data_IF_806142451325
#
_entry.id   IF_806142451325
#
_cell.length_a   1.000
_cell.length_b   1.000
_cell.length_c   1.000
_cell.angle_alpha   90.00
_cell.angle_beta   90.00
_cell.angle_gamma   90.00
#
_symmetry.space_group_name_H-M   'P 1'
#
loop_
_entity.id
_entity.type
_entity.pdbx_description
1 polymer ?
#
# COMPACT_ATOMS: atom_id res chain seq x y z
N UNK A 1 4.18 -14.28 -40.81
CA UNK A 1 3.83 -14.91 -39.95
C UNK A 1 1.96 -14.30 -39.92
N UNK A 2 1.17 -15.77 -40.86
CA UNK A 2 0.18 -15.12 -40.99
C UNK A 2 -1.44 -14.49 -39.81
N UNK A 3 -2.01 -13.78 -40.06
CA UNK A 3 -3.10 -13.01 -39.17
C UNK A 3 -3.33 -14.16 -38.31
N UNK A 4 -3.92 -15.20 -38.75
CA UNK A 4 -4.17 -16.55 -37.74
C UNK A 4 -3.85 -16.77 -36.86
N UNK A 5 -2.44 -17.09 -37.36
CA UNK A 5 -1.58 -17.82 -36.08
C UNK A 5 -1.05 -16.41 -35.20
N UNK A 6 -1.22 -15.45 -35.37
CA UNK A 6 -0.73 -14.22 -34.26
C UNK A 6 -2.05 -13.98 -33.53
N UNK A 7 -3.44 -14.18 -33.93
CA UNK A 7 -4.55 -14.65 -33.27
C UNK A 7 -4.81 -15.87 -32.08
N UNK A 8 -4.27 -16.63 -32.43
CA UNK A 8 -3.99 -17.89 -31.51
C UNK A 8 -3.21 -18.17 -31.00
N UNK A 9 -2.03 -17.02 -31.08
CA UNK A 9 -1.11 -16.77 -29.91
C UNK A 9 -1.05 -15.64 -28.90
N UNK A 10 -2.06 -14.79 -29.53
CA UNK A 10 -2.56 -13.65 -28.40
C UNK A 10 -3.57 -14.35 -27.58
N UNK A 11 -4.33 -15.54 -27.94
CA UNK A 11 -5.74 -15.96 -27.29
C UNK A 11 -4.64 -16.78 -26.25
N UNK A 12 -3.76 -17.48 -26.67
CA UNK A 12 -2.81 -18.50 -25.97
C UNK A 12 -2.00 -17.89 -24.81
N UNK A 13 -1.78 -16.43 -24.95
CA UNK A 13 -0.62 -15.48 -24.33
C UNK A 13 -1.93 -15.32 -22.79
N UNK A 14 -3.15 -14.91 -23.28
CA UNK A 14 -4.19 -14.27 -22.87
C UNK A 14 -4.72 -15.28 -21.42
N UNK A 15 -4.91 -16.85 -22.33
CA UNK A 15 -5.47 -17.58 -21.64
C UNK A 15 -4.49 -18.32 -20.53
N UNK A 16 -3.08 -18.11 -20.95
CA UNK A 16 -2.05 -18.70 -20.00
C UNK A 16 -2.27 -17.49 -18.85
N UNK A 17 -1.91 -15.95 -19.02
CA UNK A 17 -2.14 -14.88 -18.38
C UNK A 17 -3.28 -15.14 -17.51
N UNK A 18 -4.61 -15.21 -17.56
CA UNK A 18 -6.04 -15.89 -16.88
C UNK A 18 -5.45 -16.95 -15.85
N UNK A 19 -4.81 -18.10 -16.50
CA UNK A 19 -4.44 -19.12 -15.53
C UNK A 19 -3.60 -18.57 -14.47
N UNK A 20 -2.74 -17.61 -14.67
CA UNK A 20 -1.02 -17.33 -13.85
C UNK A 20 -2.17 -16.31 -12.75
N UNK A 21 -3.59 -15.18 -13.07
CA UNK A 21 -4.18 -14.42 -12.15
C UNK A 21 -5.04 -15.28 -11.31
N UNK A 22 -5.70 -16.22 -12.22
CA UNK A 22 -6.65 -17.46 -11.12
C UNK A 22 -5.55 -18.19 -10.61
N UNK A 23 -4.36 -18.89 -10.84
CA UNK A 23 -4.00 -19.22 -9.99
C UNK A 23 -3.39 -18.50 -8.89
N UNK A 24 -2.61 -17.46 -8.93
CA UNK A 24 -2.52 -16.42 -7.76
C UNK A 24 -3.41 -16.05 -7.11
N UNK A 25 -4.66 -15.78 -7.39
CA UNK A 25 -6.10 -15.43 -6.54
C UNK A 25 -6.51 -16.73 -5.62
N UNK A 26 -6.52 -18.11 -6.16
CA UNK A 26 -6.82 -19.35 -5.62
C UNK A 26 -5.65 -19.02 -4.52
N UNK A 27 -4.28 -19.11 -4.59
CA UNK A 27 -3.11 -18.73 -3.68
C UNK A 27 -3.62 -18.03 -2.52
N UNK A 28 -3.58 -16.91 -2.90
CA UNK A 28 -3.59 -15.73 -2.28
C UNK A 28 -5.06 -15.81 -1.04
N UNK A 29 -6.58 -16.40 -1.49
CA UNK A 29 -7.54 -16.94 -0.79
C UNK A 29 -7.23 -17.83 -0.19
N UNK A 30 -6.43 -19.04 -0.50
CA UNK A 30 -5.94 -19.88 0.24
C UNK A 30 -5.18 -19.68 1.78
N UNK A 31 -3.78 -18.45 1.15
CA UNK A 31 -3.08 -17.72 2.07
C UNK A 31 -4.07 -17.36 3.57
N UNK A 32 -5.15 -16.11 2.74
CA UNK A 32 -5.75 -15.36 3.80
C UNK A 32 -6.84 -16.87 4.71
N UNK A 33 -7.41 -17.66 4.46
CA UNK A 33 -7.96 -18.34 4.72
C UNK A 33 -6.72 -19.54 5.78
N UNK A 34 -5.97 -19.14 5.21
CA UNK A 34 -4.58 -20.00 6.02
C UNK A 34 -4.21 -19.38 7.59
N UNK A 35 -4.26 -17.81 7.38
CA UNK A 35 -4.33 -16.99 8.55
C UNK A 35 -5.18 -16.79 9.53
N UNK A 36 -6.17 -17.36 9.27
CA UNK A 36 -7.42 -17.62 10.02
C UNK A 36 -7.74 -18.45 10.90
N UNK A 37 -7.10 -19.56 9.52
CA UNK A 37 -6.74 -20.98 10.54
C UNK A 37 -5.70 -21.57 10.91
N UNK A 38 -4.61 -20.42 11.10
CA UNK A 38 -3.63 -20.64 11.95
C UNK A 38 -3.67 -20.32 12.78
N UNK A 39 -4.22 -19.08 12.89
CA UNK A 39 -4.74 -18.10 14.53
C UNK A 39 -5.94 -18.84 14.87
N UNK A 40 -6.55 -19.87 14.46
CA UNK A 40 -7.03 -20.96 15.86
C UNK A 40 -6.32 -22.34 15.80
N UNK A 41 -5.74 -22.67 14.58
CA UNK A 41 -4.69 -23.67 15.47
C UNK A 41 -3.50 -23.31 16.58
N UNK A 42 -3.04 -21.85 16.52
CA UNK A 42 -2.01 -21.35 17.26
C UNK A 42 -2.71 -21.55 19.13
N UNK A 43 -4.25 -21.16 19.04
CA UNK A 43 -5.25 -21.39 19.82
C UNK A 43 -5.26 -22.57 20.35
N UNK A 44 -4.89 -23.77 19.56
CA UNK A 44 -5.36 -25.12 19.87
C UNK A 44 -3.91 -25.70 19.55
N UNK A 45 -3.17 -25.21 19.91
CA UNK A 45 -1.31 -25.84 20.05
C UNK A 45 -0.73 -26.98 18.89
N UNK A 46 -0.98 -27.00 18.15
CA UNK A 46 -0.82 -27.57 16.75
C UNK A 46 -0.16 -26.93 15.54
N UNK A 47 1.77 -27.55 15.86
CA UNK A 47 2.43 -26.73 15.08
C UNK A 47 2.37 -28.02 13.29
N UNK A 48 1.70 -27.65 12.44
CA UNK A 48 1.87 -27.79 11.18
C UNK A 48 2.70 -26.92 10.44
N UNK A 49 3.74 -27.20 9.65
CA UNK A 49 4.42 -26.42 8.67
C UNK A 49 3.54 -26.01 7.56
N UNK A 50 2.87 -24.79 7.21
CA UNK A 50 1.79 -24.84 6.54
C UNK A 50 2.74 -23.85 5.13
N UNK A 51 2.17 -24.05 4.27
CA UNK A 51 3.49 -23.49 2.49
C UNK A 51 3.19 -22.40 2.50
N UNK A 52 3.86 -21.33 4.00
CA UNK A 52 3.26 -20.09 4.05
C UNK A 52 3.10 -19.15 2.65
N UNK A 53 2.55 -18.57 2.58
CA UNK A 53 3.02 -17.26 1.76
C UNK A 53 3.93 -16.64 1.77
N UNK A 54 3.78 -16.84 3.09
CA UNK A 54 5.50 -15.93 3.68
C UNK A 54 6.88 -16.18 2.84
N UNK A 55 7.13 -17.69 3.09
CA UNK A 55 8.02 -18.36 2.80
C UNK A 55 8.62 -17.88 0.98
N UNK A 56 7.13 -17.85 -0.06
CA UNK A 56 6.96 -17.67 -1.15
C UNK A 56 7.67 -16.31 -1.31
N UNK A 57 7.04 -14.95 -0.48
CA UNK A 57 7.21 -13.45 -0.54
C UNK A 57 9.14 -13.38 -0.25
N UNK A 58 9.22 -14.47 0.30
CA UNK A 58 11.18 -14.36 1.01
C UNK A 58 12.00 -14.51 -0.27
N UNK A 59 11.17 -15.47 -0.60
CA UNK A 59 11.76 -16.10 -2.38
C UNK A 59 11.73 -15.07 -3.50
N UNK A 60 10.49 -14.64 -3.89
CA UNK A 60 10.53 -13.80 -4.57
C UNK A 60 11.18 -12.47 -4.06
N UNK A 61 11.40 -11.46 -2.94
CA UNK A 61 12.12 -10.86 -2.63
C UNK A 61 13.50 -10.98 -3.31
N UNK A 62 14.32 -12.25 -3.17
CA UNK A 62 15.62 -12.89 -3.30
C UNK A 62 15.53 -12.69 -4.82
N UNK A 63 14.71 -13.49 -5.88
CA UNK A 63 14.63 -13.16 -7.18
C UNK A 63 14.47 -11.46 -7.78
N UNK A 64 13.52 -10.94 -6.61
CA UNK A 64 13.99 -9.51 -7.32
C UNK A 64 14.56 -8.27 -7.26
N UNK A 65 15.74 -9.13 -6.05
CA UNK A 65 17.17 -8.51 -5.89
C UNK A 65 18.31 -8.74 -6.99
N UNK A 66 18.01 -9.84 -7.44
CA UNK A 66 18.76 -10.33 -8.72
C UNK A 66 18.62 -9.81 -10.06
N UNK A 67 17.56 -8.92 -10.17
CA UNK A 67 17.27 -8.80 -11.60
C UNK A 67 17.13 -7.65 -11.53
N UNK A 68 18.35 -6.87 -12.16
CA UNK A 68 18.60 -5.73 -12.22
C UNK A 68 17.45 -4.54 -12.14
N UNK A 69 16.64 -4.57 -13.51
CA UNK A 69 15.09 -3.93 -13.67
C UNK A 69 14.45 -4.01 -11.83
N UNK A 70 14.65 -4.70 -11.35
CA UNK A 70 13.31 -5.34 -10.05
C UNK A 70 13.98 -3.99 -8.66
N UNK A 71 15.42 -4.59 -8.80
CA UNK A 71 16.31 -3.99 -7.69
C UNK A 71 16.05 -3.08 -7.27
N UNK A 72 15.94 -1.58 -8.15
CA UNK A 72 15.82 -0.24 -7.98
C UNK A 72 14.43 -0.18 -7.65
N UNK A 73 13.38 -0.45 -7.62
CA UNK A 73 12.36 -0.49 -7.49
C UNK A 73 12.22 -0.92 -6.04
N UNK A 74 12.89 -2.05 -5.83
CA UNK A 74 12.79 -2.85 -4.36
C UNK A 74 13.46 -2.22 -3.21
N UNK A 75 14.62 -1.61 -3.80
CA UNK A 75 15.16 -0.68 -2.82
C UNK A 75 14.23 0.33 -2.33
N UNK A 76 13.91 1.24 -3.23
CA UNK A 76 13.37 2.20 -3.38
C UNK A 76 11.76 2.32 -2.25
N UNK A 77 11.20 0.88 -2.51
CA UNK A 77 10.04 0.31 -1.57
C UNK A 77 10.83 0.40 0.08
N UNK A 78 12.24 -0.76 0.05
CA UNK A 78 12.20 -1.18 1.15
C UNK A 78 12.48 0.18 2.29
N UNK A 79 13.69 1.24 1.37
CA UNK A 79 13.72 2.75 2.35
C UNK A 79 12.21 2.96 2.84
N UNK A 80 10.88 2.94 2.29
CA UNK A 80 9.87 3.88 2.46
C UNK A 80 9.33 2.46 3.67
N UNK A 81 8.73 1.82 3.05
CA UNK A 81 8.81 0.51 4.20
C UNK A 81 9.58 0.62 5.68
N UNK A 82 10.70 0.99 5.51
CA UNK A 82 11.77 0.57 6.43
C UNK A 82 11.46 1.78 7.85
N UNK A 83 10.29 3.01 7.52
CA UNK A 83 10.21 4.06 8.05
C UNK A 83 9.38 3.78 8.69
N UNK A 84 7.81 3.02 7.97
CA UNK A 84 6.80 2.37 8.74
C UNK A 84 7.19 1.22 9.56
N UNK A 85 7.53 0.40 9.17
CA UNK A 85 8.13 -0.90 9.89
C UNK A 85 9.23 -0.89 10.80
N UNK A 86 9.56 0.21 11.87
CA UNK A 86 10.46 0.37 12.42
C UNK A 86 11.08 -1.30 13.12
N UNK A 87 11.92 -1.94 12.94
CA UNK A 87 12.93 -3.17 13.58
C UNK A 87 11.93 -4.09 13.40
N UNK A 88 11.58 -3.86 11.96
CA UNK A 88 11.09 -5.47 11.86
C UNK A 88 11.24 -5.69 10.00
N UNK A 89 12.70 -5.64 10.14
CA UNK A 89 13.25 -6.00 8.54
C UNK A 89 12.13 -7.11 7.50
N UNK A 90 11.56 -8.37 8.71
CA UNK A 90 11.31 -9.28 8.01
C UNK A 90 9.68 -8.69 7.36
N UNK A 91 9.01 -8.44 8.13
CA UNK A 91 7.96 -7.49 7.55
C UNK A 91 8.08 -6.52 5.97
N UNK A 92 9.28 -5.49 6.52
CA UNK A 92 9.41 -5.16 5.09
C UNK A 92 9.82 -5.52 4.13
N UNK A 93 10.79 -6.82 4.56
CA UNK A 93 11.17 -7.59 3.21
C UNK A 93 9.69 -7.95 2.68
N UNK A 94 8.83 -8.84 3.39
CA UNK A 94 7.43 -9.24 2.95
C UNK A 94 6.61 -8.02 2.44
N UNK A 95 6.48 -6.77 2.73
CA UNK A 95 5.49 -6.07 2.07
C UNK A 95 6.17 -5.72 0.81
N UNK A 96 7.31 -4.93 0.57
CA UNK A 96 8.00 -4.63 0.10
C UNK A 96 8.12 -5.68 -1.46
N UNK A 97 8.34 -7.11 -0.96
CA UNK A 97 8.28 -8.31 -2.23
C UNK A 97 6.47 -8.05 -2.54
N UNK A 98 5.66 -8.54 -1.67
CA UNK A 98 3.73 -8.26 -2.13
C UNK A 98 3.87 -6.99 -3.11
N UNK A 99 4.06 -5.96 -2.34
CA UNK A 99 3.95 -4.63 -3.25
C UNK A 99 4.17 -5.06 -5.00
N UNK A 100 5.52 -5.06 -4.93
CA UNK A 100 6.18 -4.86 -6.22
C UNK A 100 5.57 -6.52 -6.85
N UNK A 101 5.24 -7.22 -6.67
CA UNK A 101 4.12 -8.51 -7.15
C UNK A 101 2.94 -8.36 -7.77
N UNK A 102 2.32 -7.15 -6.83
CA UNK A 102 1.00 -7.21 -7.57
C UNK A 102 1.06 -5.69 -8.22
N UNK A 103 1.41 -4.84 -8.12
CA UNK A 103 2.59 -4.34 -9.32
C UNK A 103 2.36 -4.64 -10.45
N UNK A 104 3.19 -5.74 -10.29
CA UNK A 104 3.73 -6.55 -11.90
C UNK A 104 2.87 -7.31 -12.33
N UNK A 105 1.86 -7.73 -11.79
CA UNK A 105 0.70 -8.39 -11.69
C UNK A 105 -0.73 -7.43 -12.80
N UNK A 106 -0.23 -6.23 -12.47
CA UNK A 106 -0.85 -5.04 -12.99
C UNK A 106 -0.25 -4.78 -14.36
N UNK A 107 1.02 -4.31 -14.40
CA UNK A 107 1.77 -3.79 -15.37
C UNK A 107 1.44 -4.93 -16.63
N UNK A 108 2.18 -6.16 -16.27
CA UNK A 108 2.74 -6.97 -17.13
C UNK A 108 1.50 -7.00 -18.49
N UNK A 109 -0.21 -7.53 -17.69
CA UNK A 109 -1.12 -7.61 -18.62
C UNK A 109 -1.24 -6.19 -19.29
N UNK A 110 -0.90 -5.14 -19.17
CA UNK A 110 -1.71 -3.76 -19.52
C UNK A 110 -0.24 -3.17 -20.38
N UNK A 111 0.50 -4.36 -20.58
CA UNK A 111 2.01 -3.75 -21.59
C UNK A 111 1.33 -4.87 -22.63
N UNK A 112 1.04 -6.24 -22.40
CA UNK A 112 0.57 -7.27 -23.28
C UNK A 112 -0.58 -6.76 -23.87
N UNK A 113 -1.40 -5.90 -23.76
CA UNK A 113 -3.09 -5.85 -23.96
C UNK A 113 -2.28 -3.86 -25.03
N UNK A 114 -1.80 -3.53 -24.34
CA UNK A 114 -1.10 -1.88 -25.49
C UNK A 114 -0.18 -2.67 -26.81
N UNK A 115 0.43 -3.84 -26.34
CA UNK A 115 1.11 -4.36 -27.90
C UNK A 115 -0.31 -4.92 -28.52
N UNK A 116 -0.75 -5.56 -28.16
CA UNK A 116 -2.05 -5.96 -28.75
C UNK A 116 -3.04 -5.29 -29.63
N UNK A 117 -3.34 -4.21 -28.79
CA UNK A 117 -4.21 -2.89 -29.25
C UNK A 117 -3.25 -2.13 -30.58
N UNK A 118 -2.41 -1.90 -30.24
CA UNK A 118 -1.35 -0.81 -31.04
C UNK A 118 -0.67 -1.57 -32.19
N UNK A 119 -1.16 -2.71 -32.63
CA UNK A 119 0.27 -3.55 -33.33
C UNK A 119 0.32 -2.87 -34.40
N UNK A 120 -0.54 -2.15 -35.20
CA UNK A 120 -0.51 -1.36 -36.29
C UNK A 120 -0.20 0.17 -36.38
N UNK A 121 0.90 0.65 -35.22
CA UNK A 121 0.87 1.78 -35.31
C UNK A 121 2.13 2.15 -34.26
N UNK A 122 3.45 1.46 -34.31
CA UNK A 122 4.81 1.50 -33.78
C UNK A 122 4.95 2.81 -32.50
N UNK A 123 4.70 4.04 -33.41
CA UNK A 123 4.71 5.06 -32.44
C UNK A 123 3.83 5.18 -31.32
N UNK A 124 2.68 5.02 -31.70
CA UNK A 124 1.63 4.98 -30.65
C UNK A 124 2.07 4.10 -29.34
N UNK A 125 2.46 2.40 -29.81
CA UNK A 125 2.57 1.86 -29.16
C UNK A 125 4.18 2.13 -28.12
N UNK A 126 4.85 3.01 -28.71
CA UNK A 126 6.08 2.82 -28.04
C UNK A 126 5.66 3.88 -26.96
N UNK A 127 5.27 5.36 -27.32
CA UNK A 127 4.34 5.90 -26.42
C UNK A 127 3.71 5.74 -25.16
N UNK A 128 2.90 4.65 -25.45
CA UNK A 128 1.71 4.01 -24.58
C UNK A 128 2.50 3.29 -23.53
N UNK A 129 3.66 2.12 -23.66
CA UNK A 129 4.67 1.48 -23.16
C UNK A 129 6.01 2.44 -22.19
N UNK A 130 5.91 3.68 -22.57
CA UNK A 130 6.94 4.87 -22.08
C UNK A 130 5.79 4.86 -20.85
N UNK A 131 4.74 5.53 -21.22
CA UNK A 131 4.01 5.87 -20.22
C UNK A 131 3.44 4.68 -19.32
N UNK A 132 3.44 3.51 -19.43
CA UNK A 132 3.64 2.45 -18.41
C UNK A 132 4.34 2.27 -17.70
N UNK A 133 5.81 2.63 -17.87
CA UNK A 133 6.89 2.54 -17.21
C UNK A 133 7.03 3.24 -16.23
N UNK A 134 6.76 4.93 -16.36
CA UNK A 134 6.10 6.42 -15.64
C UNK A 134 4.81 5.92 -14.46
N UNK A 135 3.87 5.13 -15.18
CA UNK A 135 2.48 4.79 -13.88
C UNK A 135 3.19 3.39 -12.90
N UNK A 136 4.37 2.61 -13.61
CA UNK A 136 4.55 1.65 -12.44
C UNK A 136 5.29 2.80 -11.03
N UNK A 137 5.67 3.76 -11.16
CA UNK A 137 6.29 4.46 -9.39
C UNK A 137 4.92 4.69 -9.09
N UNK A 138 4.17 5.37 -9.86
CA UNK A 138 2.86 6.03 -9.25
C UNK A 138 1.40 4.91 -8.38
N UNK A 139 2.29 3.46 -9.00
CA UNK A 139 1.03 2.26 -8.73
C UNK A 139 2.04 2.15 -7.34
N UNK A 140 3.13 2.11 -7.25
CA UNK A 140 4.28 1.67 -6.16
C UNK A 140 3.52 2.34 -5.44
N UNK A 141 3.33 3.83 -5.02
CA UNK A 141 3.43 5.41 -4.55
C UNK A 141 1.84 5.11 -3.97
N UNK A 142 0.93 5.01 -4.51
CA UNK A 142 -0.08 4.40 -4.23
C UNK A 142 -0.70 3.23 -3.01
N UNK A 143 0.29 1.85 -3.10
CA UNK A 143 0.32 1.08 -2.32
C UNK A 143 1.19 1.45 -1.15
N UNK A 144 2.31 1.89 -1.10
CA UNK A 144 2.51 2.14 -0.10
C UNK A 144 1.81 3.17 1.06
N UNK A 145 1.28 4.21 0.44
CA UNK A 145 -0.16 4.95 0.83
C UNK A 145 -0.93 4.38 2.10
N UNK A 146 -1.69 3.23 0.85
CA UNK A 146 -2.54 2.82 1.09
C UNK A 146 -2.10 1.59 2.72
N UNK A 147 -0.91 1.29 2.68
CA UNK A 147 -0.36 0.84 3.73
C UNK A 147 -0.20 1.91 4.80
N UNK A 148 0.51 3.19 4.46
CA UNK A 148 0.72 3.87 5.92
C UNK A 148 -1.13 4.77 6.16
N UNK A 149 -1.89 4.64 5.11
CA UNK A 149 -3.26 4.78 5.50
C UNK A 149 -3.92 3.72 6.70
N UNK A 150 -3.58 2.84 6.28
CA UNK A 150 -4.49 1.51 7.47
C UNK A 150 -3.71 1.85 8.41
N UNK A 151 -2.21 2.09 8.53
CA UNK A 151 -1.49 2.33 9.96
C UNK A 151 -1.96 3.45 10.83
N UNK A 152 -2.42 4.34 10.15
CA UNK A 152 -3.35 5.87 10.97
C UNK A 152 -4.57 5.63 11.14
N UNK A 153 -5.20 4.50 10.12
CA UNK A 153 -6.57 3.96 10.91
C UNK A 153 -6.62 3.32 12.26
N UNK A 154 -5.16 2.22 12.29
CA UNK A 154 -4.81 1.43 13.30
C UNK A 154 -4.75 2.26 14.43
N UNK A 155 -4.02 3.33 14.47
CA UNK A 155 -3.61 4.11 15.57
C UNK A 155 -4.52 5.49 15.95
N UNK A 156 -5.90 5.32 15.21
CA UNK A 156 -6.67 6.37 15.72
C UNK A 156 -7.82 5.49 16.40
N UNK A 157 -7.59 4.10 16.19
CA UNK A 157 -7.98 2.75 17.08
C UNK A 157 -7.46 2.87 18.28
N UNK A 158 -6.47 2.94 18.34
CA UNK A 158 -5.54 2.46 19.41
C UNK A 158 -5.83 3.51 20.36
N UNK A 159 -5.67 5.12 19.96
CA UNK A 159 -6.00 5.59 20.58
C UNK A 159 -7.69 6.29 21.29
N UNK A 160 -7.99 5.51 20.86
CA UNK A 160 -9.65 5.04 20.86
C UNK A 160 -9.74 4.39 22.24
N UNK A 161 -9.23 3.18 22.19
CA UNK A 161 -8.52 2.45 23.20
C UNK A 161 -8.12 2.49 24.17
N UNK A 162 -6.82 3.32 24.06
CA UNK A 162 -6.29 4.02 24.91
C UNK A 162 -7.02 5.29 26.02
N UNK A 163 -8.22 5.97 25.43
CA UNK A 163 -8.71 6.95 26.20
C UNK A 163 -10.14 5.84 26.85
N UNK A 164 -10.54 4.87 26.31
CA UNK A 164 -11.69 4.23 27.03
C UNK A 164 -10.95 3.45 28.27
N UNK A 165 -9.73 2.88 28.48
CA UNK A 165 -8.63 2.31 29.31
C UNK A 165 -8.56 3.81 30.51
N UNK A 166 -8.53 4.83 29.99
CA UNK A 166 -8.15 5.74 30.73
C UNK A 166 -8.75 6.58 31.58
N UNK A 167 -10.41 6.42 31.05
CA UNK A 167 -11.90 6.50 31.80
C UNK A 167 -11.97 5.60 32.58
N UNK A 168 -11.32 4.57 32.87
CA UNK A 168 -11.39 3.17 33.62
C UNK A 168 -10.61 3.47 34.43
N UNK A 169 -9.22 3.35 34.35
CA UNK A 169 -8.29 3.64 35.38
C UNK A 169 -7.46 5.06 36.04
N UNK A 170 -7.95 6.17 35.16
CA UNK A 170 -7.32 7.00 35.64
C UNK A 170 -5.94 7.66 36.04
N UNK A 171 -5.43 6.35 34.73
CA UNK A 171 -3.67 6.57 35.04
C UNK A 171 -3.08 6.14 34.12
N UNK A 172 -2.09 6.76 33.13
CA UNK A 172 -2.11 7.21 31.68
C UNK A 172 -1.18 5.27 31.49
N UNK A 173 -0.08 5.32 32.77
CA UNK A 173 0.98 4.12 32.13
C UNK A 173 -0.28 2.59 32.50
N UNK A 174 -0.93 2.51 33.23
CA UNK A 174 -2.09 1.50 33.10
C UNK A 174 -3.19 1.70 31.90
N UNK A 175 -3.98 2.45 31.20
CA UNK A 175 -4.05 2.37 30.30
C UNK A 175 -3.34 1.76 29.17
N UNK A 176 -2.51 2.72 29.30
CA UNK A 176 -1.35 2.11 27.93
C UNK A 176 -0.98 0.20 27.83
N UNK A 177 -0.73 0.55 29.27
CA UNK A 177 -0.25 -1.20 29.48
C UNK A 177 -1.24 -2.03 29.17
N UNK A 178 -3.02 -1.75 29.37
CA UNK A 178 -3.58 -2.42 29.24
C UNK A 178 -3.82 -2.59 27.52
N UNK A 179 -3.87 -1.80 26.74
CA UNK A 179 -3.92 -1.57 25.22
C UNK A 179 -2.74 -2.73 24.81
N UNK A 180 -1.72 -2.41 25.38
CA UNK A 180 -0.35 -3.34 25.08
C UNK A 180 -0.56 -4.49 24.75
N UNK A 181 -1.66 -5.41 25.63
CA UNK A 181 -1.78 -6.93 26.20
C UNK A 181 -2.50 -7.18 24.60
N UNK A 182 -3.31 -6.54 23.64
CA UNK A 182 -4.08 -6.69 22.98
C UNK A 182 -3.49 -7.58 21.78
N UNK A 183 -3.69 -8.45 21.35
CA UNK A 183 -2.54 -9.60 20.52
C UNK A 183 -3.06 -9.40 19.03
N UNK A 184 -4.85 -8.83 19.10
CA UNK A 184 -5.14 -8.39 17.54
C UNK A 184 -4.49 -7.45 16.78
N UNK A 185 -3.66 -6.59 17.39
CA UNK A 185 -2.98 -5.26 16.76
C UNK A 185 -1.79 -5.23 17.18
N UNK A 186 -1.16 -6.58 16.45
CA UNK A 186 0.51 -6.55 17.07
C UNK A 186 1.39 -5.45 17.09
N UNK A 187 0.94 -4.79 15.35
CA UNK A 187 1.70 -3.17 15.54
C UNK A 187 1.92 -2.14 16.47
N UNK A 188 0.49 -1.74 16.81
CA UNK A 188 0.10 -0.95 18.01
C UNK A 188 0.07 -1.30 19.43
N UNK A 189 0.20 -2.87 19.83
CA UNK A 189 0.50 -3.47 20.73
C UNK A 189 2.24 -3.19 20.98
N UNK A 190 3.04 -3.42 20.12
CA UNK A 190 4.69 -3.07 20.18
C UNK A 190 4.88 -1.75 20.20
N UNK A 191 3.95 -0.38 20.02
CA UNK A 191 4.30 0.50 20.25
C UNK A 191 3.63 1.28 21.23
N UNK A 192 2.32 0.53 21.96
CA UNK A 192 2.21 0.28 22.99
C UNK A 192 3.16 0.16 24.40
N UNK A 193 3.64 -0.97 24.11
CA UNK A 193 4.93 -1.37 25.09
C UNK A 193 5.57 -0.28 25.15
N UNK A 194 6.36 -0.07 23.90
CA UNK A 194 7.69 0.47 23.79
C UNK A 194 7.44 1.92 24.34
N UNK A 195 6.29 2.66 24.25
CA UNK A 195 5.82 3.83 25.26
C UNK A 195 5.79 3.81 27.03
N UNK A 196 5.04 2.32 26.87
CA UNK A 196 5.10 2.03 28.40
C UNK A 196 6.22 1.94 29.24
N UNK A 197 7.35 1.40 28.09
CA UNK A 197 8.48 1.37 29.25
C UNK A 197 9.43 2.21 28.98
N UNK A 198 9.25 3.60 28.40
CA UNK A 198 9.48 4.81 28.79
C UNK A 198 8.83 4.80 29.54
N UNK A 199 7.38 4.94 29.78
CA UNK A 199 6.72 5.68 31.22
C UNK A 199 7.14 5.15 32.26
N UNK A 200 7.35 3.98 32.22
CA UNK A 200 8.00 3.15 33.83
C UNK A 200 9.43 3.14 33.92
N UNK A 201 10.65 3.84 33.04
CA UNK A 201 11.46 3.70 33.04
C UNK A 201 12.58 4.38 34.16
N UNK A 202 13.58 4.54 34.56
CA UNK A 202 14.49 5.36 36.16
C UNK A 202 14.44 7.15 35.51
N UNK A 203 14.41 6.54 34.23
CA UNK A 203 14.67 7.84 33.35
C UNK A 203 13.96 8.08 32.34
N UNK A 204 12.64 8.59 32.26
CA UNK A 204 11.80 8.82 31.32
C UNK A 204 12.05 9.91 30.26
N UNK A 205 12.63 11.01 30.71
CA UNK A 205 13.14 12.16 29.15
C UNK A 205 13.93 11.30 28.17
N UNK A 206 15.34 10.84 29.17
CA UNK A 206 16.07 10.25 27.96
C UNK A 206 15.82 9.24 27.36
N UNK A 207 14.59 8.09 27.67
CA UNK A 207 14.05 6.92 27.05
C UNK A 207 13.29 7.45 25.88
N UNK A 208 12.30 8.76 26.09
CA UNK A 208 11.63 9.14 25.22
C UNK A 208 12.20 9.98 24.08
N UNK A 209 13.44 10.38 24.16
CA UNK A 209 14.08 10.78 23.08
C UNK A 209 14.68 9.93 22.57
N UNK A 210 15.13 8.53 22.80
CA UNK A 210 15.49 7.22 22.27
C UNK A 210 14.10 6.88 21.37
N UNK A 211 13.12 7.03 22.13
CA UNK A 211 11.71 6.50 21.41
C UNK A 211 11.04 7.31 20.15
N UNK A 212 11.84 8.90 20.34
CA UNK A 212 11.36 10.05 19.52
C UNK A 212 12.46 9.72 18.04
N UNK A 213 13.56 8.74 17.89
CA UNK A 213 14.29 8.15 16.95
C UNK A 213 13.57 7.24 16.50
N UNK A 214 12.91 6.56 16.50
CA UNK A 214 12.39 5.00 16.25
C UNK A 214 10.83 4.89 16.16
N UNK A 215 10.40 6.38 16.69
CA UNK A 215 8.66 6.05 16.27
C UNK A 215 8.76 6.45 14.80
N UNK A 216 7.34 5.55 14.25
CA UNK A 216 7.08 5.48 13.11
C UNK A 216 6.56 6.71 12.54
N UNK A 217 6.08 7.80 13.41
CA UNK A 217 5.45 9.09 12.85
C UNK A 217 5.60 10.26 14.12
N UNK A 218 5.11 11.15 13.28
CA UNK A 218 4.80 12.55 14.72
C UNK A 218 3.90 12.46 15.62
N UNK A 219 2.93 11.38 15.12
CA UNK A 219 1.45 11.03 15.92
C UNK A 219 1.99 10.38 17.02
N UNK A 220 2.69 9.55 16.69
CA UNK A 220 3.19 8.27 18.15
C UNK A 220 4.31 9.13 18.97
N UNK A 221 4.85 9.91 18.33
CA UNK A 221 5.81 10.78 19.16
C UNK A 221 5.08 11.49 20.02
N UNK A 222 4.06 12.89 19.19
CA UNK A 222 3.15 13.66 20.30
C UNK A 222 2.90 12.37 21.36
N UNK A 223 1.80 11.53 21.11
CA UNK A 223 1.41 10.66 22.03
C UNK A 223 2.25 10.24 23.14
N UNK A 224 3.30 9.72 22.71
CA UNK A 224 4.04 9.55 23.93
C UNK A 224 4.73 11.10 24.65
N UNK A 225 4.91 11.94 24.01
CA UNK A 225 5.37 13.17 24.67
C UNK A 225 3.98 13.61 26.05
N UNK A 226 2.63 14.03 25.38
CA UNK A 226 1.55 14.06 26.34
C UNK A 226 1.63 13.09 26.91
N UNK A 227 1.80 11.62 26.77
CA UNK A 227 1.84 10.64 28.30
C UNK A 227 2.28 10.71 28.98
N UNK A 228 3.93 11.11 28.43
CA UNK A 228 4.93 11.44 29.86
C UNK A 228 4.93 12.74 30.60
N UNK A 229 4.73 13.62 29.85
CA UNK A 229 3.41 14.76 30.77
C UNK A 229 2.78 14.56 31.59
N UNK A 230 1.51 14.18 30.77
CA UNK A 230 0.64 13.69 32.17
C UNK A 230 0.88 12.78 33.38
N UNK A 231 1.86 11.61 32.96
CA UNK A 231 2.23 11.31 33.78
C UNK A 231 3.71 11.80 35.00
N UNK A 232 3.99 12.64 34.84
CA UNK A 232 5.00 13.36 35.34
C UNK A 232 3.98 14.74 36.12
N UNK A 233 3.56 15.20 35.69
CA UNK A 233 2.85 16.39 35.93
C UNK A 233 1.47 16.65 36.50
N UNK A 234 1.00 15.54 36.12
CA UNK A 234 -0.69 14.79 36.47
C UNK A 234 -1.68 15.27 35.54
N UNK A 235 -2.77 15.10 35.14
CA UNK A 235 -3.90 15.36 34.24
C UNK A 235 -4.06 16.58 34.68
N UNK A 236 -4.45 17.93 33.80
CA UNK A 236 -4.83 18.92 34.32
C UNK A 236 -6.31 19.17 33.61
N UNK A 237 -7.53 19.33 34.59
CA UNK A 237 -8.77 19.48 34.02
C UNK A 237 -8.69 21.18 33.35
N UNK A 238 -9.09 21.28 32.28
CA UNK A 238 -9.56 22.79 31.42
C UNK A 238 -11.27 22.42 31.60
N UNK A 239 -12.11 23.51 31.76
CA UNK A 239 -13.31 23.24 31.80
C UNK A 239 -14.09 22.31 32.02
N UNK A 240 -13.63 21.19 33.22
CA UNK A 240 -14.31 20.52 33.55
C UNK A 240 -14.26 19.15 32.78
N UNK A 241 -13.17 19.29 31.57
CA UNK A 241 -12.51 18.04 31.13
C UNK A 241 -10.98 17.63 31.55
N UNK A 242 -10.49 16.58 31.27
CA UNK A 242 -9.27 16.40 31.01
C UNK A 242 -8.28 16.90 29.82
N UNK A 243 -7.18 17.44 30.23
CA UNK A 243 -5.98 17.95 29.03
C UNK A 243 -6.04 16.89 28.05
N UNK A 244 -5.55 15.49 29.33
CA UNK A 244 -4.87 14.51 28.38
C UNK A 244 -6.27 13.75 27.25
N UNK A 245 -7.37 13.44 27.39
CA UNK A 245 -8.15 13.29 26.63
C UNK A 245 -8.59 14.12 25.53
N UNK A 246 -8.63 15.80 25.78
CA UNK A 246 -8.95 16.49 25.09
C UNK A 246 -7.68 16.49 23.74
N UNK A 247 -5.79 16.53 24.21
CA UNK A 247 -4.65 16.01 23.07
C UNK A 247 -5.21 14.28 22.69
N UNK A 248 -5.38 13.91 23.18
CA UNK A 248 -5.95 12.50 22.53
C UNK A 248 -6.93 13.14 21.17
N UNK A 249 -7.56 13.82 21.68
CA UNK A 249 -8.60 13.70 20.83
C UNK A 249 -8.26 14.54 19.32
N UNK A 250 -7.52 15.37 20.34
CA UNK A 250 -7.21 16.78 18.75
C UNK A 250 -5.91 16.00 17.85
N UNK A 251 -4.77 14.92 18.56
CA UNK A 251 -4.28 14.16 17.69
C UNK A 251 -5.12 13.09 17.00
N UNK A 252 -6.24 12.49 17.35
CA UNK A 252 -7.15 11.86 16.93
C UNK A 252 -8.36 12.76 15.07
N UNK A 253 -8.82 13.59 15.55
CA UNK A 253 -8.90 14.60 14.41
C UNK A 253 -7.64 15.07 13.62
N UNK A 254 -6.33 14.98 13.85
CA UNK A 254 -5.72 15.55 12.57
C UNK A 254 -5.06 14.23 11.77
N UNK A 255 -5.06 13.36 12.82
CA UNK A 255 -4.86 11.98 11.73
C UNK A 255 -6.39 11.69 10.61
N UNK A 256 -7.34 11.95 11.26
CA UNK A 256 -8.38 11.91 10.76
C UNK A 256 -8.59 13.00 9.22
N UNK A 257 -8.17 14.10 9.76
CA UNK A 257 -7.72 15.07 8.12
C UNK A 257 -6.65 14.60 6.91
N UNK A 258 -5.69 14.18 7.92
CA UNK A 258 -4.60 14.23 7.51
C UNK A 258 -5.15 12.62 6.18
N UNK A 259 -5.84 11.52 6.64
CA UNK A 259 -6.27 10.72 5.87
C UNK A 259 -7.82 10.85 4.67
N UNK A 260 -8.31 12.26 4.86
CA UNK A 260 -9.33 12.46 4.48
C UNK A 260 -8.59 13.19 3.13
N UNK A 261 -7.18 14.06 3.28
CA UNK A 261 -6.42 15.07 2.41
C UNK A 261 -6.09 13.67 1.74
N UNK A 262 -5.43 12.64 2.21
CA UNK A 262 -4.66 12.04 1.22
C UNK A 262 -5.72 10.72 0.21
N UNK A 263 -7.12 10.73 0.85
CA UNK A 263 -7.89 9.79 -0.02
C UNK A 263 -8.19 10.90 -1.35
N UNK A 264 -8.61 12.12 -0.69
CA UNK A 264 -9.03 12.78 -2.14
C UNK A 264 -7.81 13.22 -2.74
N UNK A 265 -6.77 13.46 -2.70
CA UNK A 265 -5.68 13.36 -3.43
C UNK A 265 -5.43 12.11 -4.54
N UNK A 266 -5.19 11.31 -3.81
CA UNK A 266 -5.89 9.63 -4.55
C UNK A 266 -6.29 9.41 -5.66
N UNK A 267 -7.99 9.80 -5.17
CA UNK A 267 -8.73 10.04 -5.85
C UNK A 267 -8.75 11.15 -7.12
N UNK A 268 -8.18 12.16 -6.94
CA UNK A 268 -8.62 13.21 -8.01
C UNK A 268 -6.89 12.51 -8.88
N UNK A 269 -5.77 11.71 -8.72
CA UNK A 269 -4.95 11.44 -9.26
C UNK A 269 -5.26 10.32 -10.28
N UNK A 270 -6.21 9.23 -9.37
CA UNK A 270 -7.06 8.27 -10.57
C UNK A 270 -7.48 8.75 -11.08
N UNK A 271 -8.42 9.59 -11.44
CA UNK A 271 -9.45 10.42 -12.27
C UNK A 271 -8.83 11.40 -13.26
N UNK A 272 -7.54 11.84 -12.80
CA UNK A 272 -6.95 12.13 -13.73
C UNK A 272 -6.34 11.28 -15.01
N UNK A 273 -5.62 10.08 -14.25
CA UNK A 273 -5.35 9.19 -15.00
C UNK A 273 -6.08 8.71 -15.96
N UNK A 274 -7.19 8.39 -15.62
CA UNK A 274 -8.62 7.35 -16.18
C UNK A 274 -9.24 8.52 -17.25
N UNK A 275 -8.72 9.75 -17.19
CA UNK A 275 -9.08 10.73 -17.99
C UNK A 275 -8.06 11.12 -19.09
N UNK A 276 -7.02 10.53 -19.15
CA UNK A 276 -5.97 11.01 -19.92
C UNK A 276 -5.78 9.53 -20.27
N UNK A 277 -6.00 8.43 -19.78
CA UNK A 277 -5.45 7.05 -20.77
C UNK A 277 -6.48 6.71 -21.71
N UNK A 278 -7.51 6.57 -20.91
CA UNK A 278 -8.65 6.26 -21.69
C UNK A 278 -9.25 6.89 -23.01
N UNK A 279 -8.79 7.83 -23.71
CA UNK A 279 -9.21 8.51 -25.07
C UNK A 279 -7.91 7.80 -25.47
N UNK A 280 -6.66 7.70 -25.50
CA UNK A 280 -5.49 7.42 -26.34
C UNK A 280 -5.84 5.88 -26.79
N UNK A 281 -6.90 5.03 -25.67
CA UNK A 281 -6.79 3.68 -26.20
C UNK A 281 -7.81 3.28 -27.19
N UNK A 282 -8.87 4.74 -27.38
CA UNK A 282 -10.20 4.35 -28.29
C UNK A 282 -9.39 5.22 -29.69
N UNK A 283 -8.18 5.79 -29.51
CA UNK A 283 -7.93 6.29 -31.34
C UNK A 283 -8.02 5.26 -32.12
N UNK A 284 -7.15 3.90 -31.91
CA UNK A 284 -7.24 2.83 -32.93
C UNK A 284 -8.58 2.84 -33.27
N UNK A 285 -9.42 1.93 -31.94
CA UNK A 285 -10.81 2.17 -32.73
C UNK A 285 -11.55 2.83 -33.49
N UNK A 286 -11.65 3.76 -32.67
CA UNK A 286 -12.37 4.79 -33.67
C UNK A 286 -11.85 5.38 -34.50
N UNK A 287 -10.72 5.39 -35.04
CA UNK A 287 -9.88 5.54 -36.21
C UNK A 287 -10.68 4.41 -37.17
N UNK A 288 -10.37 3.56 -36.88
CA UNK A 288 -10.90 1.80 -37.51
C UNK A 288 -12.22 2.20 -38.34
N UNK A 289 -13.08 2.31 -37.26
CA UNK A 289 -14.45 2.60 -37.40
C UNK A 289 -14.72 3.96 -38.36
N UNK A 290 -14.22 4.61 -38.02
CA UNK A 290 -14.37 5.86 -39.06
C UNK A 290 -14.08 5.49 -40.42
N UNK A 291 -12.87 4.40 -40.59
CA UNK A 291 -12.69 4.87 -42.33
C UNK A 291 -13.68 3.53 -42.68
N UNK A 292 -14.12 2.61 -41.41
CA UNK A 292 -15.08 1.55 -42.29
C UNK A 292 -16.44 2.68 -42.45
N UNK A 293 -16.76 3.43 -41.54
CA UNK A 293 -17.91 4.32 -42.26
C UNK A 293 -17.89 4.88 -43.46
N UNK A 294 -16.65 5.85 -43.39
CA UNK A 294 -16.74 7.03 -43.97
C UNK A 294 -15.30 6.90 -44.91
N UNK A 295 -15.63 6.23 -46.12
CA UNK A 295 -13.80 6.08 -46.92
C UNK A 295 -12.93 7.41 -46.84
N UNK A 296 -13.76 8.31 -47.03
CA UNK A 296 -12.81 9.80 -47.07
C UNK A 296 -11.87 9.85 -45.91
N UNK A 297 -12.24 9.33 -44.63
CA UNK A 297 -11.59 9.45 -43.64
C UNK A 297 -10.37 8.68 -43.98
N UNK A 298 -9.58 7.58 -44.29
CA UNK A 298 -8.82 7.02 -44.81
C UNK A 298 -7.76 8.43 -45.42
N UNK A 299 -7.92 8.62 -46.21
CA UNK A 299 -7.01 9.41 -46.59
C UNK A 299 -6.34 10.82 -45.62
N UNK A 300 -7.36 11.11 -45.01
CA UNK A 300 -6.94 11.98 -43.43
C UNK A 300 -6.22 11.21 -42.46
N UNK A 301 -6.60 10.00 -42.30
CA UNK A 301 -5.97 9.83 -40.66
C UNK A 301 -4.96 9.07 -41.50
N UNK A 302 -4.75 8.24 -42.65
CA UNK A 302 -3.43 7.59 -42.86
C UNK A 302 -2.26 8.95 -43.68
N UNK A 303 -2.86 10.36 -44.01
CA UNK A 303 -2.02 11.07 -43.71
C UNK A 303 -1.03 12.25 -43.16
N UNK A 304 -0.35 12.82 -43.40
CA UNK A 304 0.67 14.07 -42.84
C UNK A 304 0.08 14.48 -41.51
N UNK A 305 -1.64 14.70 -41.73
CA UNK A 305 -2.50 15.68 -40.58
C UNK A 305 -2.87 14.57 -40.00
N UNK A 306 -3.41 13.46 -40.13
CA UNK A 306 -3.92 12.20 -38.79
C UNK A 306 -3.14 11.77 -38.11
N UNK A 307 -1.69 11.85 -38.89
CA UNK A 307 -0.70 11.72 -38.00
C UNK A 307 -0.39 12.63 -36.57
N UNK A 308 -0.84 13.93 -37.12
CA UNK A 308 -0.50 15.03 -35.84
C UNK A 308 -1.87 14.71 -34.90
N UNK A 309 -2.85 14.19 -35.40
CA UNK A 309 -3.78 14.41 -34.61
C UNK A 309 -3.87 13.35 -33.81
N UNK A 310 -3.30 12.28 -33.76
CA UNK A 310 -2.76 11.22 -33.15
C UNK A 310 -1.72 10.60 -32.34
N UNK A 311 -1.25 12.72 -32.15
CA UNK A 311 -0.38 12.53 -31.18
C UNK A 311 -0.62 13.91 -30.16
#
# INVERSE_FOLDING_TARGET
MSNEMLKYFMIGIGALFAVIVIAFLIIKKKSENSEIAQIRKLREGTKEKSFSSEVMYQKLYVFYLKTPFFKRYLLKLRRRLAIINVDDEYLTRKQASKILTNTMLIVLPLAVAIIAITKNNTLLMTMLLIFELFMIDTFIDGMVDKLDNKLLKEQIDFFSEIRHAYHEFNMVEEAIYQVAQDDDKPEMSRQAEKIYEVLISNDPESELEKYYDVAPNSYLKEFAGVSYLTKEFGDRKIDNSSLYLKNLNNITQEMQLEILKRDKLDYTFQSLAVISIVPMLFIEPIKNWSISQFSFTEAFYNGRNGMLVQI
#
